data_IF_969599597223
#
_entry.id   IF_969599597223
#
_cell.length_a   1.000
_cell.length_b   1.000
_cell.length_c   1.000
_cell.angle_alpha   90.00
_cell.angle_beta   90.00
_cell.angle_gamma   90.00
#
_symmetry.space_group_name_H-M   'P 1'
#
loop_
_entity.id
_entity.type
_entity.pdbx_description
1 polymer ?
#
# COMPACT_ATOMS: atom_id res chain seq x y z
N UNK A 1 2.84 17.80 -25.42
CA UNK A 1 2.45 16.69 -24.38
C UNK A 1 2.30 17.30 -23.06
N UNK A 2 0.75 17.37 -22.57
CA UNK A 2 1.01 18.48 -21.22
C UNK A 2 1.24 17.31 -19.73
N UNK A 3 2.53 17.74 -18.90
CA UNK A 3 3.15 16.81 -18.15
C UNK A 3 1.92 16.26 -16.75
N UNK A 4 1.80 14.92 -16.57
CA UNK A 4 0.66 14.76 -15.89
C UNK A 4 1.16 14.49 -14.50
N UNK A 5 0.02 15.38 -13.77
CA UNK A 5 -0.57 15.56 -12.46
C UNK A 5 -0.84 14.76 -11.07
N UNK A 6 0.00 13.41 -11.06
CA UNK A 6 -0.42 12.17 -10.03
C UNK A 6 -0.07 12.41 -8.62
N UNK A 7 -1.28 12.50 -8.00
CA UNK A 7 -1.09 12.28 -6.47
C UNK A 7 -1.26 10.90 -6.14
N UNK A 8 -0.38 10.41 -5.26
CA UNK A 8 -0.89 9.03 -4.29
C UNK A 8 -1.25 9.54 -2.87
N UNK A 9 -2.32 9.09 -2.15
CA UNK A 9 -2.62 9.25 -0.98
C UNK A 9 -2.80 7.82 -0.16
N UNK A 10 -1.91 7.76 1.17
CA UNK A 10 -1.27 6.49 2.02
C UNK A 10 -2.24 6.97 3.50
N UNK A 11 -3.09 6.44 3.92
CA UNK A 11 -3.00 6.32 5.41
C UNK A 11 -2.66 6.24 6.59
N UNK A 12 -1.84 6.90 7.77
CA UNK A 12 -1.32 6.71 8.02
C UNK A 12 -1.26 5.62 9.48
N UNK A 13 -0.72 4.80 9.31
CA UNK A 13 -0.60 3.65 9.95
C UNK A 13 -2.16 3.18 10.70
N UNK A 14 -2.69 2.82 9.57
CA UNK A 14 -4.59 2.67 8.62
C UNK A 14 -5.33 2.02 9.67
N UNK A 15 -5.21 0.63 10.13
CA UNK A 15 -5.98 -0.09 11.02
C UNK A 15 -5.65 0.12 12.53
N UNK A 16 -4.22 0.70 13.00
CA UNK A 16 -3.82 0.57 14.28
C UNK A 16 -4.72 2.26 14.49
N UNK A 17 -4.29 3.36 13.49
CA UNK A 17 -5.14 4.25 13.73
C UNK A 17 -6.71 5.06 13.59
N UNK A 18 -7.54 4.05 13.04
CA UNK A 18 -8.86 3.93 13.10
C UNK A 18 -8.85 3.50 14.74
N UNK A 19 -8.39 2.45 15.52
CA UNK A 19 -8.56 1.60 16.79
C UNK A 19 -8.24 2.56 17.83
N UNK A 20 -7.01 3.35 17.40
CA UNK A 20 -6.66 4.38 18.59
C UNK A 20 -7.96 5.72 18.75
N UNK A 21 -8.44 5.60 17.29
CA UNK A 21 -9.84 6.70 17.14
C UNK A 21 -10.90 6.55 18.02
N UNK A 22 -11.01 5.34 17.68
CA UNK A 22 -12.30 4.68 18.18
C UNK A 22 -12.48 4.24 19.53
N UNK A 23 -11.32 3.93 20.38
CA UNK A 23 -10.58 3.49 21.61
C UNK A 23 -9.98 4.31 22.42
N UNK A 24 -10.02 5.66 22.74
CA UNK A 24 -8.88 6.69 23.22
C UNK A 24 -7.92 6.41 24.36
N UNK A 25 -8.64 5.38 24.91
CA UNK A 25 -7.46 4.49 25.89
C UNK A 25 -6.26 4.10 25.00
N UNK A 26 -6.30 3.73 23.90
CA UNK A 26 -4.90 3.07 23.07
C UNK A 26 -3.99 4.07 22.60
N UNK A 27 -4.84 5.25 22.61
CA UNK A 27 -4.06 6.20 22.47
C UNK A 27 -2.64 6.42 22.50
N UNK A 28 -1.78 6.83 21.92
CA UNK A 28 -0.65 7.18 22.47
C UNK A 28 0.41 6.24 23.15
N UNK A 29 -0.22 4.57 22.59
CA UNK A 29 0.35 3.36 23.31
C UNK A 29 1.07 2.61 22.27
N UNK A 30 1.88 1.88 22.77
CA UNK A 30 1.76 0.76 21.22
C UNK A 30 1.16 -0.26 20.87
N UNK A 31 0.14 -0.36 19.79
CA UNK A 31 -1.11 -0.44 19.63
C UNK A 31 -0.79 -1.64 18.11
N UNK A 32 -0.99 -2.87 18.04
CA UNK A 32 -0.78 -4.14 16.61
C UNK A 32 -1.98 -4.78 16.61
N UNK A 33 -2.47 -4.18 15.60
CA UNK A 33 -3.51 -5.13 14.74
C UNK A 33 -3.35 -6.10 14.07
N UNK A 34 -3.54 -7.32 14.86
CA UNK A 34 -3.52 -8.46 14.30
C UNK A 34 -3.78 -9.70 15.61
N UNK A 35 -3.74 -11.36 15.21
CA UNK A 35 -3.81 -11.94 15.89
C UNK A 35 -3.06 -11.68 17.53
N UNK A 36 -3.42 -13.05 18.14
CA UNK A 36 -3.10 -13.00 19.38
C UNK A 36 -1.69 -13.22 19.62
N UNK A 37 -0.85 -12.83 20.01
CA UNK A 37 0.87 -13.04 20.28
C UNK A 37 1.19 -14.54 20.10
N UNK A 38 0.73 -15.22 20.47
CA UNK A 38 1.02 -16.94 20.67
C UNK A 38 0.77 -17.26 19.53
N UNK A 39 -0.16 -16.96 18.54
CA UNK A 39 -1.42 -17.26 17.14
C UNK A 39 0.03 -17.40 16.20
N UNK A 40 -0.41 -18.61 14.92
CA UNK A 40 0.74 -17.61 13.57
C UNK A 40 0.57 -16.87 12.67
N UNK A 41 -0.47 -16.37 13.75
CA UNK A 41 -1.09 -14.59 12.65
C UNK A 41 0.09 -14.01 12.52
N UNK A 42 -0.32 -12.69 11.56
CA UNK A 42 0.65 -12.00 11.63
C UNK A 42 0.39 -10.52 11.80
N UNK A 43 1.07 -9.19 11.80
CA UNK A 43 0.90 -8.00 12.41
C UNK A 43 -0.35 -7.80 11.11
N UNK A 44 -1.33 -7.01 10.92
CA UNK A 44 -1.81 -6.43 9.65
C UNK A 44 -1.40 -4.91 10.02
N UNK A 45 -1.54 -4.40 10.82
CA UNK A 45 -0.97 -3.22 10.60
C UNK A 45 -0.38 -3.07 12.68
N UNK A 46 0.50 -1.79 12.88
CA UNK A 46 1.07 -1.55 14.06
C UNK A 46 1.14 -0.04 14.18
N UNK A 47 1.57 0.53 15.23
CA UNK A 47 1.24 1.75 15.11
C UNK A 47 2.14 2.62 15.59
N UNK A 48 2.66 3.81 15.22
CA UNK A 48 3.67 4.38 15.01
C UNK A 48 4.70 4.29 16.21
N UNK A 49 4.04 4.16 18.02
CA UNK A 49 4.63 3.81 19.08
C UNK A 49 4.53 2.40 18.88
N UNK A 50 4.31 1.54 18.14
CA UNK A 50 4.60 -0.42 17.57
C UNK A 50 5.96 -0.23 17.14
N UNK A 51 5.99 0.66 15.93
CA UNK A 51 6.90 0.98 14.87
C UNK A 51 8.42 1.17 15.34
N UNK A 52 8.54 1.96 16.59
CA UNK A 52 9.28 1.95 17.32
C UNK A 52 10.66 0.92 17.49
N UNK A 53 9.96 -0.12 18.27
CA UNK A 53 10.59 -1.31 18.47
C UNK A 53 10.92 -2.21 17.94
N UNK A 54 10.68 -1.90 16.26
CA UNK A 54 10.81 -2.48 14.91
C UNK A 54 9.89 -3.12 13.98
N UNK A 55 8.69 -3.66 15.04
CA UNK A 55 7.21 -3.79 14.89
C UNK A 55 7.25 -3.19 13.34
N UNK A 56 6.54 -4.12 12.50
CA UNK A 56 6.08 -3.69 10.99
C UNK A 56 4.71 -4.85 10.84
N UNK A 57 4.42 -4.14 9.52
CA UNK A 57 3.43 -5.03 9.17
C UNK A 57 3.92 -6.67 8.12
N UNK A 58 3.29 -7.69 8.34
CA UNK A 58 3.56 -8.88 8.03
C UNK A 58 4.39 -9.48 8.51
N UNK A 59 5.21 -9.01 9.84
CA UNK A 59 6.07 -10.00 11.12
C UNK A 59 5.24 -10.66 11.60
N UNK A 60 5.54 -11.99 12.22
CA UNK A 60 4.74 -13.03 12.89
C UNK A 60 4.25 -12.37 14.21
N UNK A 61 2.68 -12.08 14.65
CA UNK A 61 2.44 -11.46 15.75
C UNK A 61 3.35 -12.30 17.17
N UNK A 62 3.97 -13.25 16.96
CA UNK A 62 4.77 -13.68 18.21
C UNK A 62 6.24 -13.06 18.37
N UNK A 63 6.80 -12.76 17.17
CA UNK A 63 7.86 -11.91 16.97
C UNK A 63 7.83 -10.31 17.50
N UNK A 64 6.43 -9.75 17.14
CA UNK A 64 5.90 -8.56 17.70
C UNK A 64 6.16 -7.86 18.97
N UNK A 65 4.98 -9.43 19.90
CA UNK A 65 4.98 -9.23 21.17
C UNK A 65 6.85 -10.21 21.79
N UNK A 66 8.07 -9.98 21.35
CA UNK A 66 8.90 -10.37 21.54
C UNK A 66 9.60 -9.10 21.68
N UNK A 67 9.36 -8.30 20.05
CA UNK A 67 10.26 -6.65 19.90
C UNK A 67 9.46 -5.72 21.07
N UNK A 68 8.18 -6.02 21.19
CA UNK A 68 7.48 -4.60 22.28
C UNK A 68 6.33 -6.02 23.16
N UNK A 69 6.87 -6.02 23.96
CA UNK A 69 6.53 -6.99 25.00
C UNK A 69 5.07 -6.29 25.71
N UNK A 70 5.15 -4.84 26.21
CA UNK A 70 3.93 -3.75 26.51
C UNK A 70 2.86 -3.12 25.09
N UNK A 71 2.85 -4.30 24.06
CA UNK A 71 2.51 -3.64 22.93
C UNK A 71 0.93 -4.17 23.65
N UNK A 72 -0.10 -3.00 23.21
CA UNK A 72 -1.37 -4.13 23.20
C UNK A 72 -1.90 -4.63 21.79
N UNK A 73 -2.14 -5.83 21.65
CA UNK A 73 -2.75 -6.58 20.76
C UNK A 73 -4.35 -6.14 20.15
N UNK A 74 -5.07 -6.07 19.21
CA UNK A 74 -6.63 -6.10 19.18
C UNK A 74 -6.83 -6.52 17.78
N UNK A 75 -7.93 -7.49 17.46
CA UNK A 75 -8.49 -7.72 16.61
C UNK A 75 -8.86 -6.99 15.57
N UNK A 76 -8.62 -7.52 14.25
CA UNK A 76 -8.77 -6.30 13.07
C UNK A 76 -10.39 -6.28 12.92
N UNK A 77 -10.67 -5.09 12.87
CA UNK A 77 -12.48 -5.12 12.59
C UNK A 77 -12.50 -4.81 10.95
N UNK A 78 -12.39 -5.17 9.80
CA UNK A 78 -12.53 -5.16 9.00
C UNK A 78 -13.50 -4.48 8.15
N UNK A 79 -14.63 -4.56 8.98
CA UNK A 79 -15.79 -3.81 7.79
C UNK A 79 -15.82 -2.42 8.37
N UNK A 80 -15.13 -2.06 9.66
CA UNK A 80 -14.95 -0.75 9.93
C UNK A 80 -14.21 -0.18 8.89
N UNK A 81 -13.17 -1.31 8.99
CA UNK A 81 -12.00 -0.50 7.70
C UNK A 81 -12.28 -0.04 6.70
N UNK A 82 -13.39 -1.43 5.62
CA UNK A 82 -13.85 -0.57 4.10
C UNK A 82 -14.67 0.16 4.11
N UNK A 83 -15.36 0.65 5.51
CA UNK A 83 -16.29 1.84 5.50
C UNK A 83 -15.54 2.86 5.52
N UNK A 84 -14.40 3.29 6.25
CA UNK A 84 -13.60 4.68 6.34
C UNK A 84 -13.09 4.37 5.25
N UNK A 85 -12.33 3.17 4.44
CA UNK A 85 -11.61 3.00 3.19
C UNK A 85 -12.74 4.20 1.83
N UNK A 86 -14.35 3.69 2.18
CA UNK A 86 -15.31 3.76 1.28
C UNK A 86 -15.22 5.63 1.78
N UNK A 87 -15.46 6.28 2.17
CA UNK A 87 -15.60 7.84 2.83
C UNK A 87 -14.51 8.11 1.90
N UNK A 88 -13.07 7.96 1.99
CA UNK A 88 -11.64 7.91 1.96
C UNK A 88 -11.91 8.23 0.18
N UNK A 89 -12.10 6.75 -0.52
CA UNK A 89 -12.14 6.78 -1.96
C UNK A 89 -13.66 7.59 -2.26
N UNK A 90 -14.48 8.21 -1.45
CA UNK A 90 -15.46 9.16 -1.74
C UNK A 90 -15.11 10.61 -1.85
N UNK A 91 -14.01 10.89 -1.26
CA UNK A 91 -13.51 11.88 -0.74
C UNK A 91 -12.71 12.60 -2.08
N UNK A 92 -12.13 11.06 -2.81
CA UNK A 92 -10.85 11.00 -4.04
C UNK A 92 -11.88 11.84 -5.21
N UNK A 93 -13.67 10.82 -5.26
CA UNK A 93 -13.89 11.39 -6.22
C UNK A 93 -14.96 12.73 -6.37
N UNK A 94 -14.96 13.53 -5.57
CA UNK A 94 -15.19 15.16 -5.57
C UNK A 94 -13.76 15.42 -6.33
N UNK A 95 -12.78 15.29 -6.31
CA UNK A 95 -11.68 16.13 -7.41
C UNK A 95 -11.22 15.32 -8.60
N UNK A 96 -11.50 14.16 -8.64
CA UNK A 96 -11.30 13.81 -10.44
C UNK A 96 -12.23 12.23 -10.23
N UNK A 97 -12.29 12.05 -11.48
CA UNK A 97 -12.81 10.25 -11.52
C UNK A 97 -11.68 9.29 -11.93
N UNK A 98 -10.51 9.89 -12.17
CA UNK A 98 -9.44 9.18 -12.07
C UNK A 98 -8.62 8.79 -11.09
N UNK A 99 -9.41 7.86 -10.58
CA UNK A 99 -8.81 7.01 -9.02
C UNK A 99 -9.22 5.97 -9.26
N UNK A 100 -7.59 5.43 -8.58
CA UNK A 100 -7.26 4.09 -8.47
C UNK A 100 -6.84 3.53 -7.11
N UNK A 101 -7.71 2.95 -6.08
CA UNK A 101 -7.12 2.18 -5.16
C UNK A 101 -6.80 0.96 -5.19
N UNK A 102 -5.60 0.79 -5.05
CA UNK A 102 -4.73 0.24 -4.48
C UNK A 102 -4.98 -1.14 -3.27
N UNK A 103 -5.26 -0.74 -2.18
CA UNK A 103 -5.72 -1.18 -1.09
C UNK A 103 -6.67 -0.37 -0.49
N UNK A 104 -6.93 -0.74 1.00
CA UNK A 104 -8.04 -0.15 1.38
C UNK A 104 -7.84 1.37 2.11
N UNK A 105 -6.31 1.62 1.82
CA UNK A 105 -5.71 2.71 2.47
C UNK A 105 -5.03 3.69 2.02
N UNK A 106 -4.69 2.86 0.42
CA UNK A 106 -3.63 3.75 -0.21
C UNK A 106 -4.73 3.53 -1.70
N UNK A 107 -4.31 4.87 -2.30
CA UNK A 107 -4.83 5.24 -3.79
C UNK A 107 -4.31 5.82 -4.78
N UNK A 108 -4.21 6.30 -6.01
CA UNK A 108 -3.93 7.06 -6.81
C UNK A 108 -5.03 7.82 -7.41
N UNK A 109 -4.49 9.11 -8.21
CA UNK A 109 -5.06 10.01 -8.55
C UNK A 109 -4.77 10.50 -9.62
N UNK A 110 -5.47 10.65 -10.54
CA UNK A 110 -5.11 11.44 -11.98
C UNK A 110 -6.05 13.37 -11.89
N UNK A 111 -5.03 14.18 -11.07
CA UNK A 111 -5.58 15.36 -11.10
C UNK A 111 -4.55 16.27 -11.92
N UNK A 112 -4.60 15.60 -13.63
CA UNK A 112 -4.17 16.54 -14.66
C UNK A 112 -5.03 17.70 -15.05
N UNK A 113 -6.28 16.68 -15.04
CA UNK A 113 -7.87 17.90 -15.37
C UNK A 113 -8.69 17.66 -14.40
N UNK A 114 -9.16 18.19 -13.33
CA UNK A 114 -9.57 17.62 -12.13
C UNK A 114 -11.07 18.89 -11.94
N UNK A 115 -12.17 18.53 -11.31
CA UNK A 115 -13.19 18.63 -11.64
C UNK A 115 -13.14 20.79 -10.44
N UNK A 116 -12.12 20.56 -9.67
CA UNK A 116 -12.22 21.82 -9.47
C UNK A 116 -11.27 22.80 -9.78
N UNK A 117 -11.19 22.34 -11.35
CA UNK A 117 -10.12 23.64 -11.83
C UNK A 117 -9.40 24.07 -10.93
N UNK A 118 -8.62 23.44 -9.88
CA UNK A 118 -7.53 23.46 -8.93
C UNK A 118 -6.33 23.70 -10.18
N UNK A 119 -5.04 24.49 -10.37
CA UNK A 119 -4.01 24.46 -10.92
C UNK A 119 -3.20 23.46 -10.54
N UNK A 120 -2.86 23.75 -9.23
CA UNK A 120 -1.71 22.95 -8.29
C UNK A 120 -1.91 21.66 -7.55
N UNK A 121 -1.54 20.45 -8.32
CA UNK A 121 -1.57 19.02 -7.43
C UNK A 121 -1.25 19.28 -6.06
N UNK A 122 0.02 19.52 -5.91
CA UNK A 122 -0.12 20.31 -4.18
C UNK A 122 -1.24 20.68 -3.01
N UNK A 123 -1.91 21.78 -3.91
CA UNK A 123 -3.44 22.13 -3.70
C UNK A 123 -4.30 21.15 -3.44
N UNK A 124 -4.62 20.49 -3.82
CA UNK A 124 -5.77 19.32 -4.49
C UNK A 124 -5.14 18.33 -3.00
N UNK A 125 -3.50 17.84 -3.15
CA UNK A 125 -3.64 16.84 -1.83
C UNK A 125 -3.28 17.47 -0.56
N UNK A 126 -3.40 18.78 -0.53
CA UNK A 126 -3.51 19.47 1.09
C UNK A 126 -4.81 19.53 1.21
N UNK A 127 -5.93 20.01 0.33
CA UNK A 127 -7.72 19.38 0.52
C UNK A 127 -7.64 18.57 0.96
N UNK A 128 -7.48 17.08 0.19
CA UNK A 128 -7.94 15.86 0.30
C UNK A 128 -7.07 15.15 1.78
N UNK A 129 -6.27 15.66 2.34
CA UNK A 129 -5.32 15.58 3.82
C UNK A 129 -6.36 16.31 4.41
N UNK A 130 -6.76 17.06 4.40
CA UNK A 130 -7.40 18.09 5.18
C UNK A 130 -8.91 17.69 5.27
N UNK A 131 -9.61 17.15 4.36
CA UNK A 131 -10.66 16.47 4.51
C UNK A 131 -11.07 15.25 4.96
N UNK A 132 -9.95 14.50 4.43
CA UNK A 132 -9.75 12.92 5.36
C UNK A 132 -10.01 13.64 6.73
N UNK A 133 -9.06 14.47 6.88
CA UNK A 133 -8.83 14.73 8.77
C UNK A 133 -10.19 15.28 9.39
N UNK A 134 -11.18 15.89 8.59
CA UNK A 134 -12.11 16.44 9.21
C UNK A 134 -13.36 15.46 9.01
N UNK A 135 -13.46 14.48 7.82
CA UNK A 135 -14.77 12.96 7.97
C UNK A 135 -14.11 12.35 8.69
N UNK A 136 -12.78 11.82 9.24
CA UNK A 136 -12.48 10.65 9.62
C UNK A 136 -12.01 10.79 11.29
N UNK A 137 -11.30 11.97 10.97
CA UNK A 137 -10.10 12.18 12.20
C UNK A 137 -9.07 11.22 11.98
N UNK A 138 -8.76 10.75 11.00
CA UNK A 138 -7.21 10.34 10.94
C UNK A 138 -6.68 11.37 9.90
N UNK A 139 -5.28 10.87 9.74
CA UNK A 139 -4.13 11.69 9.18
C UNK A 139 -4.24 10.60 7.54
N UNK A 140 -3.63 11.41 6.97
CA UNK A 140 -2.65 10.45 5.45
C UNK A 140 -1.54 11.54 5.35
N UNK A 141 -0.62 10.19 4.70
CA UNK A 141 0.56 11.16 3.91
C UNK A 141 0.14 11.13 2.18
N UNK A 142 0.54 12.18 1.46
CA UNK A 142 0.28 12.05 0.44
C UNK A 142 2.20 12.26 -0.75
N UNK A 143 1.93 11.84 -1.84
CA UNK A 143 3.13 12.52 -2.71
C UNK A 143 2.47 12.89 -4.30
N UNK A 144 3.18 13.93 -4.25
CA UNK A 144 2.84 14.61 -5.46
C UNK A 144 3.93 14.58 -6.79
N UNK A 145 3.59 13.84 -7.80
CA UNK A 145 4.31 13.86 -8.75
C UNK A 145 4.31 13.77 -10.29
N UNK A 146 4.86 13.10 -11.34
CA UNK A 146 4.92 13.23 -12.89
C UNK A 146 4.03 11.80 -13.71
N UNK A 147 4.20 10.94 -12.39
CA UNK A 147 3.95 9.48 -12.61
C UNK A 147 3.74 8.80 -11.58
N UNK A 148 3.22 7.67 -11.57
CA UNK A 148 2.63 6.63 -10.41
C UNK A 148 3.86 5.95 -9.40
N UNK A 149 4.82 5.82 -10.02
CA UNK A 149 5.80 5.61 -9.34
C UNK A 149 6.57 6.88 -8.12
N UNK A 150 6.66 8.56 -8.87
CA UNK A 150 6.94 9.58 -8.34
C UNK A 150 6.62 9.25 -7.10
N UNK A 151 4.97 9.85 -7.90
CA UNK A 151 4.04 9.97 -6.49
C UNK A 151 3.82 9.12 -5.20
N UNK A 152 3.87 8.04 -5.53
CA UNK A 152 4.20 6.85 -4.30
C UNK A 152 5.15 6.71 -3.59
N UNK A 153 6.40 6.77 -4.38
CA UNK A 153 8.12 7.28 -3.40
C UNK A 153 7.46 8.39 -2.81
N UNK A 154 7.31 9.63 -3.29
CA UNK A 154 7.04 10.68 -2.55
C UNK A 154 6.36 10.44 -1.64
N UNK A 155 5.08 10.01 -1.66
CA UNK A 155 4.23 9.65 0.10
C UNK A 155 4.57 9.08 1.02
N UNK A 156 5.54 7.95 1.14
CA UNK A 156 6.83 7.67 1.98
C UNK A 156 7.56 8.69 2.51
N UNK A 157 7.99 10.02 2.08
CA UNK A 157 9.26 10.25 2.33
C UNK A 157 8.95 11.12 3.78
N UNK A 158 8.29 11.93 3.99
CA UNK A 158 7.18 12.44 4.88
C UNK A 158 6.73 11.99 5.88
N UNK A 159 6.13 10.60 5.68
CA UNK A 159 5.15 9.94 6.51
C UNK A 159 5.62 9.89 8.09
N UNK A 160 4.70 10.26 9.46
CA UNK A 160 3.25 10.08 8.97
C UNK A 160 2.93 11.87 9.12
N UNK A 161 1.61 12.02 8.22
CA UNK A 161 0.62 13.41 8.53
C UNK A 161 1.24 14.30 7.28
N UNK A 162 2.11 13.65 6.44
CA UNK A 162 3.24 14.43 5.49
C UNK A 162 2.77 14.55 3.86
N UNK A 163 3.10 15.71 3.86
CA UNK A 163 3.27 16.19 1.91
C UNK A 163 4.82 15.83 1.31
N UNK A 164 4.99 15.40 0.24
CA UNK A 164 6.00 15.45 -0.58
C UNK A 164 6.12 15.68 -2.11
N UNK A 165 6.07 17.04 -2.62
CA UNK A 165 5.94 17.07 -3.78
C UNK A 165 7.10 16.94 -4.57
N UNK A 166 7.26 16.23 -5.68
CA UNK A 166 8.49 16.02 -6.58
C UNK A 166 8.03 16.77 -8.02
N UNK A 167 8.78 17.56 -8.37
CA UNK A 167 8.65 18.63 -9.69
C UNK A 167 9.59 17.60 -10.69
N UNK A 168 8.96 17.73 -12.32
CA UNK A 168 9.64 17.14 -13.03
C UNK A 168 10.84 17.25 -13.07
N UNK A 169 11.61 18.53 -13.44
CA UNK A 169 13.13 18.44 -13.03
C UNK A 169 13.76 17.92 -11.76
N UNK A 170 13.00 17.67 -10.57
CA UNK A 170 13.17 16.96 -9.18
C UNK A 170 13.25 15.38 -9.71
N UNK A 171 12.98 15.39 -10.32
CA UNK A 171 12.83 13.47 -10.76
C UNK A 171 14.30 12.53 -10.13
N UNK A 172 15.18 12.98 -10.66
CA UNK A 172 16.69 12.19 -10.86
C UNK A 172 17.16 12.53 -9.80
N UNK A 173 17.13 13.86 -9.42
CA UNK A 173 17.76 13.96 -7.82
C UNK A 173 17.24 13.28 -6.56
N UNK A 174 15.80 13.45 -6.78
CA UNK A 174 14.79 12.41 -5.69
C UNK A 174 15.19 10.98 -6.22
N UNK A 175 15.22 10.26 -7.09
CA UNK A 175 15.06 8.77 -6.97
C UNK A 175 16.56 8.54 -7.06
N UNK A 176 17.70 9.04 -7.41
CA UNK A 176 19.13 8.66 -7.45
C UNK A 176 19.88 8.00 -5.61
N UNK A 177 19.65 8.91 -4.72
CA UNK A 177 19.70 8.48 -3.62
C UNK A 177 18.92 7.45 -3.12
N UNK A 178 18.08 7.23 -3.12
CA UNK A 178 17.09 6.09 -2.65
C UNK A 178 17.57 4.83 -2.96
N UNK A 179 17.25 3.76 -2.12
CA UNK A 179 17.67 2.58 -1.97
C UNK A 179 16.39 1.73 -2.98
N UNK A 180 17.11 0.54 -3.90
CA UNK A 180 16.55 0.35 -4.56
C UNK A 180 14.83 -0.86 -3.98
N UNK A 181 15.18 -1.00 -2.69
CA UNK A 181 14.43 -1.81 -1.94
C UNK A 181 13.58 -0.81 -1.89
N UNK A 182 13.31 0.40 -1.83
CA UNK A 182 11.70 1.26 -1.89
C UNK A 182 11.09 1.17 -3.21
N UNK A 183 11.58 0.68 -3.99
CA UNK A 183 11.11 0.55 -5.71
C UNK A 183 9.85 0.06 -6.01
N UNK A 184 8.53 0.08 -6.14
CA UNK A 184 7.53 -0.07 -6.71
C UNK A 184 8.31 -1.52 -7.49
N UNK A 185 7.57 -2.55 -6.84
CA UNK A 185 8.04 -3.74 -8.00
C UNK A 185 9.44 -4.71 -7.41
N UNK A 186 10.24 -3.80 -6.32
CA UNK A 186 11.10 -4.69 -6.00
C UNK A 186 10.93 -5.16 -4.63
N UNK A 187 10.84 -6.10 -4.32
CA UNK A 187 10.68 -7.41 -3.01
C UNK A 187 11.61 -7.56 -2.67
N UNK A 188 12.05 -8.14 -1.60
CA UNK A 188 13.14 -8.67 -0.98
C UNK A 188 14.06 -9.81 -2.07
N UNK A 189 13.71 -10.62 -2.27
CA UNK A 189 14.49 -11.38 -3.15
C UNK A 189 14.82 -10.34 -4.21
N UNK A 190 14.05 -9.50 -5.18
CA UNK A 190 14.86 -9.30 -6.10
C UNK A 190 15.62 -8.03 -5.76
N UNK A 191 15.65 -7.22 -4.77
CA UNK A 191 16.29 -6.50 -3.92
C UNK A 191 17.83 -6.94 -3.54
N UNK A 192 17.67 -8.27 -2.53
CA UNK A 192 19.01 -9.07 -2.70
C UNK A 192 19.88 -8.94 -4.23
N UNK A 193 19.11 -9.48 -5.08
CA UNK A 193 19.72 -10.10 -6.34
C UNK A 193 20.40 -8.60 -6.98
N UNK A 194 19.40 -7.28 -6.76
CA UNK A 194 20.17 -6.24 -7.38
C UNK A 194 21.87 -5.79 -6.21
N UNK A 195 21.65 -6.38 -5.24
CA UNK A 195 22.49 -6.01 -4.24
C UNK A 195 23.84 -6.85 -4.73
N UNK A 196 23.64 -8.05 -4.93
CA UNK A 196 24.54 -9.40 -5.56
C UNK A 196 25.08 -8.45 -6.77
N UNK A 197 24.47 -7.60 -7.99
CA UNK A 197 24.73 -7.00 -9.16
C UNK A 197 25.20 -5.66 -8.58
N UNK A 198 25.67 -5.45 -7.20
CA UNK A 198 26.05 -3.58 -7.06
C UNK A 198 24.95 -2.80 -7.23
N UNK A 199 23.98 -3.20 -7.02
CA UNK A 199 23.24 -2.18 -7.15
C UNK A 199 22.43 -1.49 -6.11
N UNK A 200 22.69 -0.83 -5.47
CA UNK A 200 22.14 -0.54 -4.22
C UNK A 200 20.78 0.70 -3.77
N UNK A 201 21.18 1.79 -4.79
CA UNK A 201 20.57 3.11 -5.42
C UNK A 201 19.69 3.10 -5.70
N UNK A 202 18.67 4.00 -6.83
CA UNK A 202 18.13 4.49 -7.91
C UNK A 202 19.52 4.93 -8.74
N UNK A 203 20.90 5.45 -7.87
CA UNK A 203 22.26 6.06 -9.17
C UNK A 203 22.64 4.76 -9.67
N UNK A 204 22.88 3.69 -8.82
CA UNK A 204 23.29 2.48 -9.62
C UNK A 204 22.55 1.53 -10.51
N UNK A 205 21.06 1.41 -10.46
CA UNK A 205 20.18 1.17 -10.95
C UNK A 205 20.38 1.97 -12.46
N UNK A 206 20.36 2.97 -12.24
CA UNK A 206 20.46 4.00 -13.47
C UNK A 206 21.35 3.82 -14.37
N UNK A 207 22.41 3.31 -14.05
CA UNK A 207 24.25 3.40 -14.65
C UNK A 207 23.86 1.92 -15.82
N UNK A 208 22.75 1.06 -15.13
CA UNK A 208 22.65 -0.53 -15.66
C UNK A 208 22.18 0.22 -17.21
N UNK A 209 22.63 -1.06 -18.17
CA UNK A 209 22.37 -1.28 -19.75
C UNK A 209 20.85 -1.40 -19.66
N UNK A 210 19.82 -1.48 -20.33
CA UNK A 210 18.97 -2.51 -20.44
C UNK A 210 19.26 -4.02 -20.87
N UNK A 211 20.08 -4.17 -21.34
CA UNK A 211 20.63 -5.42 -22.26
C UNK A 211 20.75 -6.56 -20.56
N UNK A 212 21.56 -5.80 -19.96
CA UNK A 212 22.43 -6.19 -18.46
C UNK A 212 20.49 -6.74 -17.56
N UNK A 213 20.13 -5.55 -17.18
CA UNK A 213 19.03 -5.56 -16.94
C UNK A 213 17.85 -6.91 -17.30
N UNK A 214 17.59 -6.63 -18.58
CA UNK A 214 16.80 -7.87 -19.01
C UNK A 214 17.30 -8.87 -18.91
N UNK A 215 18.86 -9.34 -18.84
CA UNK A 215 19.01 -10.67 -19.02
C UNK A 215 19.02 -11.09 -16.99
N UNK A 216 18.77 -10.34 -16.45
CA UNK A 216 18.90 -10.36 -14.90
C UNK A 216 17.52 -10.45 -14.63
N UNK A 217 16.67 -9.57 -15.12
CA UNK A 217 14.91 -10.00 -14.34
C UNK A 217 14.73 -9.91 -15.67
N UNK A 218 14.58 -10.41 -16.78
CA UNK A 218 13.80 -10.59 -17.85
C UNK A 218 12.86 -9.44 -18.58
N UNK A 219 11.70 -9.42 -18.13
CA UNK A 219 10.55 -8.38 -18.77
C UNK A 219 10.59 -6.73 -17.28
N UNK A 220 11.00 -7.29 -16.25
CA UNK A 220 10.92 -6.42 -15.08
C UNK A 220 12.20 -6.03 -15.34
N UNK A 221 13.05 -6.15 -16.28
CA UNK A 221 14.40 -5.47 -16.22
C UNK A 221 14.47 -4.29 -16.76
N UNK A 222 13.32 -4.12 -18.25
CA UNK A 222 12.77 -3.04 -18.82
C UNK A 222 11.84 -2.20 -17.62
N UNK A 223 11.10 -3.00 -17.47
CA UNK A 223 10.44 -2.05 -16.19
C UNK A 223 11.48 -0.99 -15.23
N UNK A 224 12.60 -1.67 -14.69
CA UNK A 224 13.79 -1.48 -13.88
C UNK A 224 14.48 -0.21 -14.28
N UNK A 225 14.53 -0.51 -15.52
CA UNK A 225 15.17 0.42 -16.64
C UNK A 225 14.74 2.15 -16.76
N UNK A 226 13.32 1.83 -16.97
CA UNK A 226 12.68 2.81 -17.00
C UNK A 226 12.53 3.92 -15.66
N UNK A 227 11.83 3.16 -14.80
CA UNK A 227 11.70 4.32 -13.59
C UNK A 227 13.12 4.62 -13.04
N UNK A 228 14.30 3.86 -12.76
CA UNK A 228 15.44 4.35 -12.40
C UNK A 228 15.50 6.25 -13.30
N UNK A 229 15.18 6.38 -14.36
CA UNK A 229 15.29 7.29 -15.10
C UNK A 229 14.21 8.25 -15.48
N UNK A 230 13.47 8.14 -14.30
CA UNK A 230 11.61 8.55 -13.61
C UNK A 230 10.42 8.82 -15.07
N UNK A 231 10.91 7.17 -15.90
CA UNK A 231 9.93 6.68 -17.01
C UNK A 231 8.70 5.76 -16.34
N UNK A 232 7.53 6.35 -16.00
CA UNK A 232 6.45 5.16 -16.20
C UNK A 232 5.77 5.83 -16.50
N UNK A 233 5.13 5.47 -17.34
CA UNK A 233 4.03 5.32 -18.41
C UNK A 233 2.74 4.95 -17.79
N UNK A 234 2.63 3.95 -17.18
CA UNK A 234 1.23 3.46 -16.57
C UNK A 234 0.43 4.71 -15.77
N UNK A 235 -0.83 4.68 -16.76
CA UNK A 235 -1.61 5.71 -16.42
C UNK A 235 -2.75 5.34 -15.22
N UNK A 236 -3.46 5.94 -13.85
CA UNK A 236 -4.23 5.88 -13.22
C UNK A 236 -5.78 4.90 -13.61
N UNK A 237 -5.78 4.02 -13.72
CA UNK A 237 -7.28 2.86 -13.50
C UNK A 237 -8.34 3.07 -12.80
N UNK A 238 -9.26 3.99 -12.94
CA UNK A 238 -10.27 3.81 -12.38
C UNK A 238 -11.80 3.27 -12.05
N UNK A 239 -11.33 2.33 -12.79
CA UNK A 239 -11.41 0.19 -13.09
C UNK A 239 -10.68 -0.63 -13.24
N UNK A 240 -10.54 -1.81 -12.71
CA UNK A 240 -9.99 -2.72 -12.27
C UNK A 240 -10.88 -3.98 -12.03
N UNK A 241 -10.99 -4.57 -13.26
CA UNK A 241 -11.79 -5.66 -13.44
C UNK A 241 -10.81 -7.01 -12.30
N UNK A 242 -12.02 -7.60 -11.42
CA UNK A 242 -11.04 -8.50 -10.47
C UNK A 242 -11.08 -9.71 -11.34
N UNK A 243 -9.97 -9.77 -11.30
CA UNK A 243 -9.34 -11.08 -12.15
C UNK A 243 -9.18 -12.65 -11.69
N UNK A 244 -9.53 -12.61 -10.13
CA UNK A 244 -9.31 -13.96 -9.39
C UNK A 244 -10.14 -13.59 -8.18
N UNK A 245 -10.54 -14.86 -7.41
CA UNK A 245 -11.75 -14.76 -6.63
C UNK A 245 -11.06 -16.29 -5.76
N UNK A 246 -10.60 -16.07 -4.80
CA UNK A 246 -10.20 -17.27 -3.66
C UNK A 246 -10.80 -16.59 -2.22
N UNK A 247 -10.57 -18.26 -1.22
CA UNK A 247 -10.65 -17.97 -0.03
C UNK A 247 -9.79 -19.11 0.64
N UNK A 248 -9.11 -18.64 1.67
CA UNK A 248 -7.89 -19.46 2.07
C UNK A 248 -8.43 -19.32 3.69
N UNK A 249 -7.77 -20.54 4.42
CA UNK A 249 -7.43 -20.38 5.94
C UNK A 249 -6.62 -21.00 6.34
N UNK A 250 -5.32 -20.36 7.22
CA UNK A 250 -4.18 -21.03 8.08
C UNK A 250 -5.06 -21.16 9.27
N UNK A 251 -4.80 -23.18 9.68
CA UNK A 251 -5.05 -23.16 10.46
C UNK A 251 -3.61 -23.27 11.65
N UNK A 252 -4.29 -23.19 13.14
CA UNK A 252 -3.84 -23.04 14.20
C UNK A 252 -2.47 -24.06 14.53
N UNK A 253 -3.21 -25.19 14.07
CA UNK A 253 -2.25 -26.68 14.39
C UNK A 253 -2.36 -27.34 12.73
N UNK A 254 -1.10 -28.02 12.99
CA UNK A 254 -1.44 -28.72 11.43
C UNK A 254 -2.34 -29.90 11.53
N UNK A 255 -3.22 -29.85 10.54
CA UNK A 255 -4.41 -31.16 10.08
C UNK A 255 -4.19 -31.87 9.05
N UNK A 256 -4.06 -33.19 9.93
CA UNK A 256 -3.56 -34.46 9.18
C UNK A 256 -4.68 -35.24 8.63
N UNK A 257 -5.67 -35.32 9.51
CA UNK A 257 -7.06 -35.94 9.62
C UNK A 257 -7.68 -35.21 8.08
N UNK A 258 -8.05 -36.65 7.51
CA UNK A 258 -8.63 -36.44 5.94
C UNK A 258 -10.37 -36.20 5.94
N UNK A 259 -10.56 -36.39 7.26
CA UNK A 259 -12.26 -36.27 7.15
C UNK A 259 -12.52 -34.57 7.82
N UNK A 260 -11.61 -34.27 8.61
CA UNK A 260 -11.39 -32.86 9.26
C UNK A 260 -10.86 -31.90 7.77
N UNK A 261 -10.12 -32.05 6.79
CA UNK A 261 -9.48 -31.50 5.78
C UNK A 261 -10.36 -31.27 4.76
N UNK A 262 -11.23 -32.55 4.68
CA UNK A 262 -12.79 -32.21 3.23
C UNK A 262 -13.82 -31.53 4.63
N UNK A 263 -13.87 -31.10 5.85
CA UNK A 263 -15.00 -30.31 6.59
C UNK A 263 -14.39 -28.88 5.96
N UNK A 264 -13.20 -28.84 6.63
CA UNK A 264 -12.72 -27.59 6.13
C UNK A 264 -12.52 -26.71 4.77
N UNK A 265 -12.14 -27.65 3.35
CA UNK A 265 -12.39 -27.61 2.34
C UNK A 265 -13.67 -27.23 2.32
N UNK A 266 -15.19 -27.26 2.59
CA UNK A 266 -16.28 -27.70 2.30
C UNK A 266 -16.79 -26.14 2.91
N UNK A 267 -16.39 -25.54 3.83
CA UNK A 267 -16.41 -24.52 4.74
C UNK A 267 -15.61 -23.22 3.84
N UNK A 268 -14.37 -23.64 3.52
CA UNK A 268 -13.86 -22.66 2.64
C UNK A 268 -14.96 -22.46 1.53
N UNK A 269 -15.01 -23.22 0.80
CA UNK A 269 -15.64 -23.37 -0.72
C UNK A 269 -17.14 -22.72 -0.75
N UNK A 270 -17.31 -22.90 0.96
CA UNK A 270 -18.61 -21.65 0.56
C UNK A 270 -18.45 -20.46 0.87
N UNK A 271 -17.64 -19.92 1.41
CA UNK A 271 -17.01 -18.51 1.56
C UNK A 271 -17.24 -17.70 0.22
N UNK A 272 -15.99 -19.09 -1.16
CA UNK A 272 -15.84 -18.71 -2.43
C UNK A 272 -17.16 -18.62 -3.26
N UNK A 273 -18.21 -19.73 -2.82
CA UNK A 273 -19.61 -19.07 -3.39
C UNK A 273 -20.50 -17.88 -3.31
N UNK A 274 -20.18 -17.67 -1.31
CA UNK A 274 -21.31 -16.96 -1.28
C UNK A 274 -19.79 -15.00 -1.42
N UNK A 275 -19.08 -15.14 -2.15
CA UNK A 275 -18.35 -14.39 -2.82
C UNK A 275 -18.78 -14.03 -4.30
N UNK A 276 -18.82 -15.45 -4.60
CA UNK A 276 -19.24 -15.31 -6.26
C UNK A 276 -20.91 -14.61 -6.44
N UNK A 277 -21.34 -14.85 -5.53
CA UNK A 277 -22.89 -14.38 -5.58
C UNK A 277 -23.10 -13.28 -5.52
N UNK A 278 -22.27 -12.67 -4.80
CA UNK A 278 -22.58 -11.44 -4.53
C UNK A 278 -21.57 -10.65 -5.43
N UNK A 279 -21.08 -10.75 -6.72
CA UNK A 279 -20.47 -10.25 -7.64
C UNK A 279 -20.95 -11.20 -9.43
N UNK A 280 -21.64 -10.66 -9.79
CA UNK A 280 -21.99 -10.77 -11.16
C UNK A 280 -20.27 -11.10 -11.82
N UNK A 281 -19.58 -12.23 -11.79
CA UNK A 281 -18.38 -12.17 -12.66
C UNK A 281 -18.83 -12.03 -14.03
N UNK A 282 -18.40 -11.15 -15.19
CA UNK A 282 -18.86 -11.25 -16.61
C UNK A 282 -18.38 -12.29 -17.05
N UNK A 283 -19.05 -12.64 -17.53
CA UNK A 283 -19.03 -13.77 -18.84
C UNK A 283 -17.48 -13.84 -19.53
N UNK A 284 -16.47 -14.44 -19.53
CA UNK A 284 -15.30 -14.81 -20.25
C UNK A 284 -16.03 -14.70 -21.74
N UNK A 285 -16.18 -13.91 -22.48
CA UNK A 285 -16.17 -14.41 -24.05
C UNK A 285 -15.34 -14.30 -24.89
#
# INVERSE_FOLDING_TARGET
>A
METRKIIHVDMDAFYASVEQRDFPEYKGKPLIVGGPPNSRSVVSAASYEARKFGVRSAMPCSKAAQLAPQAIFVFPRFEVYKEVSKQIREIFLEYTDLVEMLSLDEGYLDVTFNKKNIPFAVTIAKEIRTEIFKRTELTASAGVGNSKFISKLASEKNKPNGLTVVLPDDVISFIDPLPVSSFHGVGKVTARKMKELGIYTGKDLRTKSIDELVQHFGKMGIYYYKISRGEDERMVQSSRERKSLGAENTFDRDKLDYDDLLKQLKDVAVVVERRLEKKILPEKH
#
